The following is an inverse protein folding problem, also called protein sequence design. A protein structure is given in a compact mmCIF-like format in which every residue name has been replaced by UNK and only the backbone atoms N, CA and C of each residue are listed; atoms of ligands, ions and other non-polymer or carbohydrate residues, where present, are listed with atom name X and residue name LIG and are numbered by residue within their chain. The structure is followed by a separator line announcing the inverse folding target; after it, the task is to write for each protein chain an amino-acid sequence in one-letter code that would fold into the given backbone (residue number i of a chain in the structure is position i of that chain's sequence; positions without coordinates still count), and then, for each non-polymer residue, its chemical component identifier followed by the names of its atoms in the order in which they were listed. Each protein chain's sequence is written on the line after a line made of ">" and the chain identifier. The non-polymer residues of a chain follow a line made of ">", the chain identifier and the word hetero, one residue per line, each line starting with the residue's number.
data_IF_997861692113
#
_entry.id   IF_997861692113
#
_cell.length_a   1.000
_cell.length_b   1.000
_cell.length_c   1.000
_cell.angle_alpha   90.00
_cell.angle_beta   90.00
_cell.angle_gamma   90.00
#
_symmetry.space_group_name_H-M   'P 1'
#
loop_
_entity.id
_entity.type
_entity.pdbx_description
1 polymer ?
#
# COMPACT_ATOMS: atom_id res chain seq x y z
N UNK A 1 8.71 13.57 26.77
CA UNK A 1 6.61 13.07 27.09
C UNK A 1 6.90 11.72 28.00
N UNK A 2 5.72 11.02 28.60
CA UNK A 2 5.22 9.70 28.84
C UNK A 2 5.05 8.94 27.35
N UNK A 3 5.83 7.98 27.13
CA UNK A 3 6.52 6.97 26.28
C UNK A 3 4.82 6.22 26.37
N UNK A 4 3.93 5.95 25.29
CA UNK A 4 2.18 5.44 25.70
C UNK A 4 2.25 3.78 25.01
N UNK A 5 3.10 3.76 23.37
CA UNK A 5 3.13 2.26 22.70
C UNK A 5 4.34 2.35 22.31
N UNK A 6 4.86 1.05 21.42
CA UNK A 6 5.72 1.12 20.49
C UNK A 6 5.81 2.10 20.19
N UNK A 7 4.85 2.56 19.07
CA UNK A 7 5.42 3.53 18.23
C UNK A 7 6.44 5.13 18.71
N UNK A 8 5.76 5.51 20.09
CA UNK A 8 6.15 6.29 20.71
C UNK A 8 7.21 6.44 20.87
N UNK A 9 7.88 4.98 20.69
CA UNK A 9 9.43 4.31 21.42
C UNK A 9 10.32 5.16 20.23
N UNK A 10 9.79 4.75 19.02
CA UNK A 10 10.33 4.93 17.90
C UNK A 10 10.38 6.68 16.97
N UNK A 11 9.34 7.13 17.66
CA UNK A 11 9.17 8.78 17.23
C UNK A 11 10.07 9.28 18.11
N UNK A 12 10.08 8.84 19.62
CA UNK A 12 10.49 9.67 20.52
C UNK A 12 12.02 9.68 20.76
N UNK A 13 12.63 8.13 20.35
CA UNK A 13 14.06 8.47 20.59
C UNK A 13 14.77 8.66 19.41
N UNK A 14 14.20 8.78 17.90
CA UNK A 14 15.02 9.73 16.91
C UNK A 14 14.93 11.18 17.44
N UNK A 15 13.42 11.80 17.77
CA UNK A 15 13.39 13.04 18.05
C UNK A 15 14.46 13.80 19.21
N UNK A 16 14.90 12.76 20.52
CA UNK A 16 15.53 12.80 21.24
C UNK A 16 17.53 12.78 20.62
N UNK A 17 17.33 11.51 20.15
CA UNK A 17 18.91 11.79 19.60
C UNK A 17 18.77 12.67 18.22
N UNK A 18 18.39 13.51 17.83
CA UNK A 18 18.69 14.25 17.00
C UNK A 18 18.24 16.17 17.61
N UNK A 19 18.23 15.67 18.91
CA UNK A 19 17.38 17.20 19.66
C UNK A 19 17.09 18.22 19.39
N UNK A 20 15.98 17.51 18.90
CA UNK A 20 14.58 17.56 17.98
C UNK A 20 14.04 18.02 19.38
N UNK A 21 13.01 19.09 19.86
CA UNK A 21 12.23 19.47 21.32
C UNK A 21 10.68 19.12 20.12
N UNK A 22 9.93 18.45 20.89
CA UNK A 22 8.70 18.08 20.64
C UNK A 22 7.39 18.74 20.69
N UNK A 23 6.18 18.69 20.33
CA UNK A 23 5.24 19.88 20.40
C UNK A 23 4.79 19.73 21.79
N UNK A 24 3.88 20.46 22.54
CA UNK A 24 3.04 19.93 23.37
C UNK A 24 2.02 19.28 23.45
N UNK A 25 1.12 18.61 24.37
CA UNK A 25 0.21 17.87 24.28
C UNK A 25 -0.97 18.64 23.85
N UNK A 26 -1.76 18.31 22.73
CA UNK A 26 -2.70 19.20 22.54
C UNK A 26 -3.59 19.44 23.63
N UNK A 27 -4.44 20.83 23.61
CA UNK A 27 -5.61 20.46 24.45
C UNK A 27 -6.73 19.72 24.37
N UNK A 28 -7.79 20.01 25.56
CA UNK A 28 -9.17 19.02 25.23
C UNK A 28 -9.98 19.22 24.19
N UNK A 29 -10.04 20.63 23.63
CA UNK A 29 -10.68 20.77 22.72
C UNK A 29 -10.18 20.40 21.20
N UNK A 30 -8.76 20.89 20.92
CA UNK A 30 -8.26 20.60 20.43
C UNK A 30 -8.05 18.89 19.75
N UNK A 31 -8.05 18.28 20.75
CA UNK A 31 -7.93 16.44 21.04
C UNK A 31 -9.26 16.21 20.29
N UNK A 32 -10.29 16.46 20.92
CA UNK A 32 -11.69 16.01 20.64
C UNK A 32 -12.09 16.44 19.39
N UNK A 33 -11.53 17.68 18.35
CA UNK A 33 -12.03 17.89 17.38
C UNK A 33 -11.46 17.11 16.15
N UNK A 34 -9.87 16.91 16.58
CA UNK A 34 -9.16 16.43 15.95
C UNK A 34 -8.92 14.90 15.93
N UNK A 35 -9.61 14.25 16.99
CA UNK A 35 -9.85 12.58 17.08
C UNK A 35 -10.91 12.50 15.93
N UNK A 36 -11.98 12.96 15.97
CA UNK A 36 -13.41 12.92 15.65
C UNK A 36 -13.33 12.93 13.87
N UNK A 37 -12.41 13.83 13.72
CA UNK A 37 -12.08 14.26 12.07
C UNK A 37 -11.18 12.83 11.90
N UNK A 38 -10.02 12.75 12.31
CA UNK A 38 -8.94 11.61 11.78
C UNK A 38 -9.32 9.97 12.42
N UNK A 39 -10.47 9.84 13.16
CA UNK A 39 -11.25 8.64 12.84
C UNK A 39 -12.28 8.54 12.17
N UNK A 40 -13.45 9.65 12.05
CA UNK A 40 -14.61 9.29 11.25
C UNK A 40 -14.76 10.10 10.54
N UNK A 41 -13.92 10.89 10.03
CA UNK A 41 -13.99 11.71 9.00
C UNK A 41 -15.31 13.19 9.37
N UNK A 42 -15.56 13.05 10.01
CA UNK A 42 -17.33 13.92 10.89
C UNK A 42 -16.55 14.73 12.10
N UNK A 43 -17.53 16.16 11.54
CA UNK A 43 -17.14 17.63 12.64
C UNK A 43 -18.01 16.97 13.67
N UNK A 44 -17.55 16.72 14.84
CA UNK A 44 -18.34 16.61 16.51
C UNK A 44 -19.54 17.13 16.43
N UNK A 45 -20.53 16.52 17.09
CA UNK A 45 -21.63 17.84 17.78
C UNK A 45 -21.27 18.33 19.08
N UNK A 46 -22.01 19.54 19.56
CA UNK A 46 -21.57 20.57 20.47
C UNK A 46 -21.81 19.87 21.65
N UNK A 47 -22.80 19.16 21.83
CA UNK A 47 -23.15 18.53 22.78
C UNK A 47 -22.37 17.26 23.56
N UNK A 48 -21.53 16.48 22.80
CA UNK A 48 -20.49 15.86 22.50
C UNK A 48 -19.40 16.12 23.17
N UNK A 49 -18.75 17.47 22.81
CA UNK A 49 -17.89 18.56 23.23
C UNK A 49 -18.22 18.52 24.70
N UNK A 50 -19.19 19.55 24.91
CA UNK A 50 -19.34 20.06 26.23
C UNK A 50 -19.21 18.89 27.41
N UNK A 51 -19.94 17.74 26.92
CA UNK A 51 -20.26 16.47 27.72
C UNK A 51 -18.48 15.90 27.79
N UNK A 52 -17.63 15.97 26.99
CA UNK A 52 -16.32 15.53 27.01
C UNK A 52 -15.37 16.66 27.68
N UNK A 53 -15.67 17.66 27.81
CA UNK A 53 -14.94 19.04 28.44
C UNK A 53 -15.70 18.84 30.38
N UNK A 54 -16.45 18.45 30.11
CA UNK A 54 -17.04 18.54 31.83
C UNK A 54 -16.80 17.15 32.54
N UNK A 55 -16.47 16.31 31.73
CA UNK A 55 -15.90 15.12 32.33
C UNK A 55 -14.32 15.38 33.27
N UNK A 56 -14.09 14.90 34.42
CA UNK A 56 -13.07 14.52 35.22
C UNK A 56 -12.46 13.08 35.00
N UNK A 57 -12.98 12.14 34.26
CA UNK A 57 -12.58 11.01 33.94
C UNK A 57 -11.04 11.26 33.73
N UNK A 58 -9.92 10.74 34.16
CA UNK A 58 -8.19 10.41 34.17
C UNK A 58 -8.42 9.72 32.26
N UNK A 59 -9.53 8.84 31.75
CA UNK A 59 -9.24 7.87 31.32
C UNK A 59 -10.42 8.46 29.83
N UNK A 60 -10.93 9.23 29.95
CA UNK A 60 -11.66 10.26 28.77
C UNK A 60 -11.39 9.97 27.76
N UNK A 61 -10.04 10.29 27.38
CA UNK A 61 -9.80 10.30 25.85
C UNK A 61 -9.42 8.96 25.30
N UNK A 62 -9.32 8.06 25.94
CA UNK A 62 -8.56 6.97 25.71
C UNK A 62 -10.12 6.22 25.54
N UNK A 63 -11.57 5.80 25.89
CA UNK A 63 -12.63 5.82 26.14
C UNK A 63 -13.09 6.23 24.68
N UNK A 64 -12.83 7.68 24.59
CA UNK A 64 -13.19 8.37 23.37
C UNK A 64 -13.11 8.12 22.04
N UNK A 65 -11.32 7.42 22.06
CA UNK A 65 -10.80 6.72 21.08
C UNK A 65 -11.71 4.91 20.92
N UNK A 66 -12.08 4.26 21.72
CA UNK A 66 -12.59 3.29 21.89
C UNK A 66 -13.97 3.06 20.98
N UNK A 67 -14.75 4.32 21.86
CA UNK A 67 -16.03 4.61 20.87
C UNK A 67 -15.73 5.10 19.30
N UNK A 68 -14.70 5.96 19.19
CA UNK A 68 -15.08 6.19 17.57
C UNK A 68 -14.15 5.39 16.69
N UNK A 69 -13.56 4.10 17.38
CA UNK A 69 -13.40 2.94 16.58
C UNK A 69 -13.97 1.53 15.97
N UNK A 70 -15.02 2.03 17.24
CA UNK A 70 -16.45 0.93 17.19
C UNK A 70 -17.39 1.32 16.47
N UNK A 71 -17.02 2.36 16.03
CA UNK A 71 -18.52 2.75 15.13
C UNK A 71 -18.65 3.31 13.62
N UNK A 72 -19.91 2.77 13.20
CA UNK A 72 -19.96 2.44 11.95
C UNK A 72 -19.38 4.06 11.03
N UNK A 73 -18.90 5.53 11.54
CA UNK A 73 -18.45 6.07 10.89
C UNK A 73 -16.70 5.79 10.73
N UNK A 74 -16.40 5.30 11.75
CA UNK A 74 -14.69 4.68 11.05
C UNK A 74 -14.63 3.69 10.27
N UNK A 75 -15.29 2.31 10.24
CA UNK A 75 -15.31 1.36 9.19
C UNK A 75 -15.49 2.27 7.71
N UNK A 76 -16.41 3.39 7.51
CA UNK A 76 -16.47 3.81 6.23
C UNK A 76 -15.49 5.17 5.95
N UNK A 77 -14.97 5.65 6.98
CA UNK A 77 -13.53 6.34 6.50
C UNK A 77 -12.34 5.41 6.16
N UNK A 78 -12.08 4.53 7.10
CA UNK A 78 -10.96 3.75 7.00
C UNK A 78 -11.35 3.23 6.17
N UNK A 79 -12.61 2.22 5.87
CA UNK A 79 -12.70 1.88 4.15
C UNK A 79 -12.74 2.30 2.85
N UNK A 80 -12.86 3.63 2.80
CA UNK A 80 -12.34 4.54 1.91
C UNK A 80 -11.48 5.02 1.65
N UNK A 81 -10.62 5.12 2.78
CA UNK A 81 -8.67 5.53 2.68
C UNK A 81 -7.96 4.65 2.22
N UNK A 82 -8.50 3.16 2.48
CA UNK A 82 -7.78 1.83 1.98
C UNK A 82 -7.96 1.79 0.49
N UNK A 83 -9.60 1.97 -0.21
CA UNK A 83 -9.75 2.03 -1.23
C UNK A 83 -9.21 3.06 -2.17
N UNK A 84 -9.12 4.52 -1.89
CA UNK A 84 -7.47 5.62 -2.11
C UNK A 84 -6.45 5.18 -2.32
N UNK A 85 -6.10 4.28 -1.45
CA UNK A 85 -4.68 4.02 -1.54
C UNK A 85 -4.38 2.65 -2.68
N UNK A 86 -5.42 1.38 -2.72
CA UNK A 86 -5.15 0.66 -3.39
C UNK A 86 -6.45 0.63 -5.00
N UNK A 87 -7.10 1.75 -5.38
CA UNK A 87 -7.14 1.95 -6.40
C UNK A 87 -7.82 1.04 -7.31
N UNK A 88 -8.76 0.21 -6.93
CA UNK A 88 -9.57 -0.64 -7.35
C UNK A 88 -10.36 0.24 -8.91
N UNK A 89 -9.21 0.45 -9.32
CA UNK A 89 -10.99 1.57 -10.41
C UNK A 89 -11.44 0.44 -11.32
N UNK A 90 -13.11 0.84 -11.66
CA UNK A 90 -13.90 -0.12 -12.52
C UNK A 90 -12.63 -0.25 -13.77
N UNK A 91 -12.45 1.32 -14.46
CA UNK A 91 -11.64 1.22 -15.67
C UNK A 91 -10.25 -0.15 -15.71
N UNK A 92 -9.84 -0.44 -14.83
CA UNK A 92 -8.41 -0.99 -14.82
C UNK A 92 -8.43 -2.48 -14.27
N UNK A 93 -9.75 -3.21 -13.54
CA UNK A 93 -10.07 -4.07 -12.98
C UNK A 93 -11.77 -4.67 -12.78
N UNK A 94 -12.17 -3.90 -14.27
CA UNK A 94 -14.27 -4.47 -14.06
C UNK A 94 -15.15 -3.90 -12.91
N UNK A 95 -16.31 -3.48 -13.39
CA UNK A 95 -16.73 -3.03 -12.04
C UNK A 95 -16.85 -3.88 -11.00
N UNK A 96 -17.54 -5.26 -11.18
CA UNK A 96 -17.67 -6.66 -10.52
C UNK A 96 -16.52 -6.61 -9.71
N UNK A 97 -14.96 -6.26 -10.09
CA UNK A 97 -13.78 -6.90 -9.32
C UNK A 97 -13.52 -5.78 -8.27
N UNK A 98 -14.31 -4.34 -8.56
CA UNK A 98 -13.94 -3.18 -8.02
C UNK A 98 -14.62 -3.26 -6.36
N UNK A 99 -16.46 -3.33 -6.64
CA UNK A 99 -17.24 -3.76 -6.18
C UNK A 99 -16.62 -5.13 -4.84
N UNK A 100 -16.39 -6.04 -5.09
CA UNK A 100 -15.95 -6.98 -4.70
C UNK A 100 -14.45 -6.71 -3.79
N UNK A 101 -13.39 -6.06 -4.27
CA UNK A 101 -12.35 -5.81 -3.42
C UNK A 101 -13.17 -4.37 -2.34
N UNK A 102 -13.51 -3.25 -3.03
CA UNK A 102 -14.26 -2.28 -1.81
C UNK A 102 -14.81 -3.35 -0.94
N UNK A 103 -16.11 -4.26 -1.17
CA UNK A 103 -16.45 -4.99 0.21
C UNK A 103 -15.79 -5.56 1.19
N UNK A 104 -14.96 -6.61 0.40
CA UNK A 104 -13.91 -7.07 1.11
C UNK A 104 -13.04 -6.20 1.94
N UNK A 105 -12.12 -4.78 1.48
CA UNK A 105 -11.36 -4.25 2.34
C UNK A 105 -12.56 -3.53 3.38
N UNK A 106 -13.84 -3.27 3.49
CA UNK A 106 -14.70 -2.67 4.12
C UNK A 106 -15.31 -3.91 5.47
N UNK A 107 -15.20 -5.32 5.03
CA UNK A 107 -15.49 -6.15 5.69
C UNK A 107 -14.19 -6.75 6.56
N UNK A 108 -12.58 -6.64 6.42
CA UNK A 108 -11.95 -7.09 7.37
C UNK A 108 -11.38 -6.01 8.13
N UNK A 109 -11.70 -4.38 7.50
CA UNK A 109 -12.18 -2.89 8.89
C UNK A 109 -13.21 -3.99 9.90
N UNK A 110 -14.15 -4.04 9.36
CA UNK A 110 -15.31 -4.06 10.19
C UNK A 110 -15.02 -5.68 10.79
N UNK A 111 -14.16 -6.48 10.78
CA UNK A 111 -13.87 -7.97 11.51
C UNK A 111 -12.79 -7.50 12.14
N UNK A 112 -11.98 -6.10 12.44
CA UNK A 112 -10.86 -6.06 12.56
C UNK A 112 -9.66 -6.96 12.60
N UNK A 113 -9.60 -7.39 11.09
CA UNK A 113 -8.87 -8.31 10.92
C UNK A 113 -7.33 -8.11 10.99
N UNK A 114 -6.08 -8.43 11.46
CA UNK A 114 -4.81 -8.04 11.65
C UNK A 114 -4.64 -8.20 9.61
N UNK A 115 -4.12 -6.51 9.98
CA UNK A 115 -3.55 -5.98 8.91
C UNK A 115 -2.19 -6.48 8.00
N UNK A 116 -2.20 -7.62 8.32
CA UNK A 116 -0.18 -8.60 7.71
C UNK A 116 -1.03 -9.51 6.88
N UNK A 117 -2.42 -9.50 7.31
CA UNK A 117 -3.23 -10.94 6.82
C UNK A 117 -3.61 -10.18 5.47
N UNK A 118 -4.53 -9.14 5.87
CA UNK A 118 -4.98 -8.62 4.43
C UNK A 118 -3.94 -8.16 3.22
N UNK A 119 -2.44 -7.83 3.73
CA UNK A 119 -1.30 -7.26 2.98
C UNK A 119 -1.14 -9.06 2.22
N UNK A 120 -1.16 -9.62 2.98
CA UNK A 120 -0.28 -11.41 2.79
C UNK A 120 -1.41 -11.45 1.21
N UNK A 121 -3.14 -11.55 1.99
CA UNK A 121 -3.82 -12.19 0.88
C UNK A 121 -3.67 -10.93 -0.22
N UNK A 122 -3.44 -9.95 -0.62
CA UNK A 122 -2.91 -8.99 -1.62
C UNK A 122 -2.14 -9.27 -2.53
N UNK A 123 -1.01 -9.43 -2.03
CA UNK A 123 0.85 -9.55 -2.08
C UNK A 123 0.73 -11.11 -3.09
N UNK A 124 -0.12 -12.12 -2.38
CA UNK A 124 -0.08 -13.47 -2.56
C UNK A 124 -1.05 -14.22 -3.48
N UNK A 125 -2.13 -13.08 -4.20
CA UNK A 125 -3.64 -13.58 -4.52
C UNK A 125 -3.40 -14.42 -5.63
N UNK A 126 -4.01 -15.77 -5.95
CA UNK A 126 -4.29 -16.43 -6.41
C UNK A 126 -5.75 -16.65 -7.06
N UNK A 127 -6.14 -16.57 -8.44
CA UNK A 127 -7.36 -16.74 -8.42
C UNK A 127 -8.07 -16.67 -10.28
N UNK A 128 -8.72 -17.96 -10.53
CA UNK A 128 -8.84 -18.16 -12.10
C UNK A 128 -9.59 -16.58 -12.25
N UNK A 129 -10.45 -15.65 -11.41
CA UNK A 129 -10.95 -14.13 -11.23
C UNK A 129 -10.83 -13.64 -10.82
N UNK A 130 -10.42 -12.30 -10.93
CA UNK A 130 -10.48 -10.94 -9.90
C UNK A 130 -11.67 -10.73 -9.78
N UNK A 131 -12.64 -11.07 -10.64
CA UNK A 131 -14.46 -10.73 -9.96
C UNK A 131 -14.95 -12.05 -8.42
N UNK A 132 -14.29 -13.04 -9.00
CA UNK A 132 -14.92 -13.34 -7.28
C UNK A 132 -13.32 -13.44 -6.35
N UNK A 133 -12.61 -13.30 -6.76
CA UNK A 133 -11.63 -13.58 -5.25
C UNK A 133 -11.17 -11.39 -5.36
N UNK A 134 -11.69 -10.87 -4.30
CA UNK A 134 -11.39 -9.56 -4.22
C UNK A 134 -9.99 -9.17 -3.95
N UNK A 135 -9.08 -9.46 -3.21
CA UNK A 135 -7.35 -9.31 -2.99
C UNK A 135 -7.44 -9.39 -4.29
N UNK A 136 -7.42 -10.46 -5.12
CA UNK A 136 -6.93 -10.49 -6.65
C UNK A 136 -6.42 -8.99 -7.12
N UNK A 137 -7.79 -8.48 -7.05
CA UNK A 137 -7.86 -6.91 -8.12
C UNK A 137 -6.84 -5.98 -7.75
N UNK A 138 -5.97 -6.28 -6.16
CA UNK A 138 -4.76 -5.45 -5.81
C UNK A 138 -3.81 -5.67 -6.93
N UNK A 139 -3.62 -7.05 -7.54
CA UNK A 139 -2.80 -7.39 -8.42
C UNK A 139 -2.83 -6.49 -9.93
N UNK A 140 -4.70 -7.31 -10.04
CA UNK A 140 -4.88 -7.07 -11.81
C UNK A 140 -4.79 -5.01 -11.79
N UNK A 141 -5.13 -4.38 -10.99
CA UNK A 141 -4.87 -3.21 -11.07
C UNK A 141 -3.41 -2.79 -11.52
N UNK A 142 -2.49 -3.71 -11.20
CA UNK A 142 -1.21 -3.07 -12.00
C UNK A 142 -0.78 -3.50 -13.20
N UNK A 143 -1.25 -4.52 -13.89
CA UNK A 143 -1.11 -4.95 -15.18
C UNK A 143 -0.54 -3.62 -16.19
N UNK A 144 0.42 -4.09 -16.74
CA UNK A 144 1.13 -3.31 -17.61
C UNK A 144 0.53 -3.72 -18.86
N UNK A 145 -0.07 -3.33 -20.24
CA UNK A 145 -0.18 -4.31 -21.51
C UNK A 145 0.23 -2.91 -22.43
N UNK A 146 0.92 -3.77 -23.65
CA UNK A 146 1.11 -2.92 -24.42
C UNK A 146 0.06 -1.67 -25.29
N UNK A 147 0.72 -1.11 -26.23
CA UNK A 147 -0.21 0.09 -26.96
C UNK A 147 -1.50 -0.24 -27.52
N UNK A 148 -1.56 -1.91 -27.62
CA UNK A 148 -3.21 -1.84 -27.99
C UNK A 148 -3.70 -2.86 -27.16
N UNK A 149 -3.44 -2.68 -26.12
CA UNK A 149 -3.70 -4.03 -25.02
C UNK A 149 -3.50 -5.09 -25.97
N UNK A 150 -2.78 -6.09 -26.32
CA UNK A 150 -3.34 -7.86 -27.05
C UNK A 150 -2.43 -8.09 -26.14
N UNK A 151 -1.02 -7.47 -25.46
CA UNK A 151 -0.26 -8.37 -25.02
C UNK A 151 0.38 -7.31 -23.27
N UNK A 152 0.37 -9.03 -22.58
CA UNK A 152 0.86 -8.04 -21.43
C UNK A 152 2.42 -7.84 -21.11
N UNK A 153 2.95 -6.56 -20.52
CA UNK A 153 4.35 -6.76 -20.77
C UNK A 153 4.62 -7.57 -18.97
N UNK A 154 5.11 -8.27 -19.22
CA UNK A 154 5.42 -9.17 -17.49
C UNK A 154 5.91 -8.49 -16.72
N UNK A 155 7.57 -8.23 -17.05
CA UNK A 155 8.00 -7.52 -16.38
C UNK A 155 7.74 -6.25 -15.64
N UNK A 156 7.28 -5.62 -17.28
CA UNK A 156 6.63 -3.70 -16.81
C UNK A 156 5.46 -4.08 -14.96
N UNK A 157 4.52 -4.98 -15.21
CA UNK A 157 4.13 -5.42 -14.39
C UNK A 157 4.41 -5.62 -12.92
N UNK A 158 5.38 -7.30 -13.39
CA UNK A 158 6.77 -7.45 -11.77
C UNK A 158 7.22 -5.74 -11.09
N UNK A 159 7.39 -4.77 -12.23
CA UNK A 159 8.32 -3.48 -11.51
C UNK A 159 7.09 -2.45 -11.08
N UNK A 160 5.72 -2.57 -11.36
CA UNK A 160 4.64 -1.90 -11.31
C UNK A 160 4.20 -2.24 -10.09
N UNK A 161 4.15 -3.67 -9.41
CA UNK A 161 3.68 -4.76 -8.30
C UNK A 161 4.71 -4.21 -7.46
N UNK A 162 5.83 -4.30 -7.51
CA UNK A 162 7.20 -4.13 -6.83
C UNK A 162 6.87 -2.18 -6.07
N UNK A 163 6.79 -1.36 -7.26
CA UNK A 163 6.55 -0.13 -6.64
C UNK A 163 5.65 0.29 -6.05
N UNK A 164 4.40 -0.26 -6.48
CA UNK A 164 3.42 -0.15 -5.15
C UNK A 164 3.07 -1.13 -3.92
N UNK A 165 3.97 -2.30 -4.15
CA UNK A 165 3.76 -2.81 -2.72
C UNK A 165 4.84 -1.93 -1.78
N UNK A 166 5.73 -1.43 -2.35
CA UNK A 166 6.77 -0.55 -1.72
C UNK A 166 5.81 0.80 -1.16
N UNK A 167 5.20 1.19 -2.03
CA UNK A 167 5.06 2.42 -1.62
C UNK A 167 3.24 2.56 -1.03
N UNK A 168 2.25 1.49 -1.18
CA UNK A 168 1.33 1.44 -0.22
C UNK A 168 1.67 0.82 0.96
N UNK A 169 2.71 -0.22 1.33
CA UNK A 169 2.97 -0.79 2.34
C UNK A 169 4.25 -0.17 3.56
N UNK A 170 5.37 0.31 2.90
CA UNK A 170 6.21 0.58 3.02
C UNK A 170 6.80 2.09 2.78
N UNK A 171 5.77 2.83 2.25
CA UNK A 171 6.25 4.22 1.76
C UNK A 171 6.98 5.17 1.62
N UNK A 172 7.72 4.26 0.63
CA UNK A 172 8.52 4.49 -0.12
C UNK A 172 8.29 4.43 -1.80
N UNK A 173 8.40 5.44 -2.40
CA UNK A 173 8.12 5.51 -3.86
C UNK A 173 8.76 5.08 -4.52
N UNK A 174 9.00 4.05 -5.10
CA UNK A 174 10.41 3.60 -5.70
C UNK A 174 10.24 3.98 -7.76
N UNK A 175 9.33 4.50 -8.10
CA UNK A 175 9.04 5.05 -9.13
C UNK A 175 9.94 5.88 -9.24
N UNK A 176 10.22 7.03 -8.23
CA UNK A 176 11.95 7.85 -8.51
C UNK A 176 13.33 7.35 -8.92
N UNK A 177 12.93 5.59 -8.67
CA UNK A 177 14.47 5.28 -9.49
C UNK A 177 13.81 4.78 -10.69
N UNK A 178 12.92 4.34 -11.40
CA UNK A 178 12.47 3.51 -12.19
C UNK A 178 12.95 3.64 -13.95
N UNK A 179 13.54 4.85 -13.60
CA UNK A 179 13.85 5.47 -14.63
C UNK A 179 15.44 5.79 -14.89
N UNK A 180 16.22 6.22 -13.62
CA UNK A 180 17.62 6.10 -13.50
C UNK A 180 17.66 6.14 -11.93
N UNK A 181 19.18 6.10 -11.35
CA UNK A 181 19.50 6.17 -10.32
C UNK A 181 19.13 6.96 -9.67
N UNK A 182 19.10 7.32 -8.47
CA UNK A 182 18.38 8.22 -7.74
C UNK A 182 19.40 9.63 -7.42
N UNK A 183 20.84 9.30 -7.82
CA UNK A 183 21.55 9.90 -7.51
C UNK A 183 21.53 11.13 -8.62
N UNK A 184 22.15 12.38 -7.69
CA UNK A 184 21.88 13.63 -8.27
C UNK A 184 20.80 13.98 -9.02
N UNK A 185 19.45 13.43 -8.48
CA UNK A 185 18.27 13.84 -8.65
C UNK A 185 17.15 13.81 -7.30
N UNK A 186 17.18 12.91 -6.31
CA UNK A 186 16.35 13.09 -5.82
C UNK A 186 16.94 13.47 -4.34
N UNK A 187 18.11 14.10 -3.97
CA UNK A 187 18.51 14.59 -2.63
C UNK A 187 17.51 15.78 -2.69
N UNK A 188 16.67 16.50 -2.95
CA UNK A 188 15.82 17.99 -2.58
C UNK A 188 14.42 17.08 -2.42
N UNK A 189 14.49 15.46 -2.77
CA UNK A 189 13.12 15.24 -2.79
C UNK A 189 12.90 13.83 -2.01
N UNK A 190 13.78 12.82 -2.11
CA UNK A 190 13.88 11.71 -1.64
C UNK A 190 15.75 11.30 -0.63
N UNK A 191 16.06 11.93 0.14
CA UNK A 191 17.35 10.94 0.82
C UNK A 191 17.49 10.23 0.98
N UNK A 192 16.74 9.24 1.37
CA UNK A 192 16.46 7.43 0.61
C UNK A 192 16.97 7.10 -0.55
N UNK A 193 16.40 7.11 -1.08
CA UNK A 193 16.60 7.23 -2.75
C UNK A 193 17.46 7.55 -3.34
N UNK A 194 18.00 8.69 -2.76
CA UNK A 194 19.09 9.36 -3.73
C UNK A 194 20.81 8.46 -3.93
N UNK A 195 20.62 7.84 -2.70
CA UNK A 195 21.71 6.79 -3.02
C UNK A 195 21.47 5.31 -3.37
N UNK A 196 20.74 4.91 -3.85
CA UNK A 196 19.74 3.98 -4.55
C UNK A 196 19.76 3.56 -5.71
N UNK A 197 20.05 2.23 -6.00
CA UNK A 197 20.50 2.26 -7.84
C UNK A 197 18.96 2.18 -8.44
N UNK A 198 18.67 1.88 -10.03
CA UNK A 198 17.47 1.12 -10.61
C UNK A 198 17.51 -0.05 -10.62
N UNK A 199 18.95 -0.34 -10.46
CA UNK A 199 18.77 -2.06 -10.39
C UNK A 199 17.99 -2.71 -8.92
N UNK A 200 17.95 -1.68 -7.75
CA UNK A 200 16.89 -2.36 -6.43
C UNK A 200 15.95 -2.24 -7.01
N UNK A 201 15.35 -1.59 -7.90
CA UNK A 201 14.20 -1.86 -8.14
C UNK A 201 13.89 -3.00 -8.98
N UNK A 202 14.72 -3.83 -9.77
CA UNK A 202 14.41 -4.74 -10.56
C UNK A 202 14.67 -6.12 -9.65
N UNK A 203 15.33 -6.09 -8.74
CA UNK A 203 15.76 -6.86 -7.56
C UNK A 203 14.19 -6.79 -6.60
N UNK A 204 13.52 -5.88 -6.63
CA UNK A 204 12.03 -5.70 -5.40
C UNK A 204 11.26 -6.35 -6.74
N UNK A 205 11.09 -5.66 -8.23
CA UNK A 205 10.25 -6.46 -9.04
C UNK A 205 10.72 -8.29 -9.30
N UNK A 206 11.76 -8.27 -9.11
CA UNK A 206 12.01 -10.04 -9.61
C UNK A 206 11.18 -11.23 -7.97
N UNK A 207 10.92 -10.37 -7.03
CA UNK A 207 9.69 -11.09 -5.87
C UNK A 207 8.45 -11.61 -7.07
N UNK A 208 7.88 -10.65 -7.81
CA UNK A 208 6.75 -10.56 -8.16
C UNK A 208 6.93 -11.31 -10.16
N UNK A 209 8.42 -11.68 -9.74
CA UNK A 209 8.49 -12.37 -11.52
C UNK A 209 8.04 -13.77 -12.02
N UNK A 210 7.30 -14.44 -10.50
CA UNK A 210 6.46 -15.56 -10.72
C UNK A 210 4.86 -15.34 -10.91
N UNK A 211 4.55 -14.24 -10.69
CA UNK A 211 3.06 -13.79 -10.53
C UNK A 211 2.95 -13.16 -12.02
N UNK A 212 2.09 -14.48 -12.39
CA UNK A 212 1.66 -14.46 -13.93
C UNK A 212 0.17 -13.79 -14.24
N UNK A 213 -0.34 -12.46 -14.71
CA UNK A 213 -1.64 -12.32 -14.72
C UNK A 213 -2.27 -12.49 -16.45
N UNK A 214 -3.24 -12.33 -16.94
CA UNK A 214 -3.77 -13.41 -17.61
C UNK A 214 -5.16 -11.94 -17.81
N UNK A 215 -5.49 -11.47 -18.51
CA UNK A 215 -6.56 -10.29 -19.29
C UNK A 215 -7.10 -11.66 -19.62
N UNK A 216 -8.60 -11.57 -19.53
CA UNK A 216 -9.59 -12.74 -20.29
C UNK A 216 -10.58 -11.64 -21.07
N UNK A 217 -9.96 -11.32 -22.67
CA UNK A 217 -11.22 -10.83 -23.57
C UNK A 217 -12.19 -11.26 -24.00
N UNK A 218 -12.36 -12.11 -23.60
CA UNK A 218 -13.79 -13.01 -24.19
C UNK A 218 -15.46 -12.02 -23.24
N UNK A 219 -15.29 -11.39 -22.93
CA UNK A 219 -16.27 -9.98 -22.41
C UNK A 219 -15.83 -8.60 -22.64
N UNK A 220 -16.69 -8.36 -23.44
CA UNK A 220 -16.39 -7.10 -24.14
C UNK A 220 -15.99 -5.66 -23.40
N UNK A 221 -15.13 -4.67 -24.33
CA UNK A 221 -14.18 -3.64 -24.21
C UNK A 221 -14.20 -2.93 -22.68
N UNK A 222 -15.29 -3.24 -21.68
CA UNK A 222 -15.67 -2.21 -20.57
C UNK A 222 -15.82 -2.92 -19.63
N UNK A 223 -15.43 -4.35 -19.33
CA UNK A 223 -15.11 -5.36 -18.03
C UNK A 223 -14.00 -6.12 -18.35
N UNK A 224 -13.06 -5.68 -18.02
CA UNK A 224 -11.76 -6.63 -18.04
C UNK A 224 -11.95 -7.17 -16.59
N UNK A 225 -11.29 -8.74 -16.85
CA UNK A 225 -11.94 -10.11 -16.08
C UNK A 225 -9.81 -10.61 -16.12
N UNK A 226 -9.26 -10.95 -15.20
CA UNK A 226 -8.20 -11.24 -15.05
C UNK A 226 -7.76 -12.66 -14.26
N UNK A 227 -7.09 -13.40 -14.77
CA UNK A 227 -6.83 -14.79 -13.62
C UNK A 227 -5.36 -14.48 -13.29
N UNK A 228 -5.21 -14.80 -12.48
CA UNK A 228 -3.42 -14.72 -11.79
C UNK A 228 -3.43 -15.90 -10.89
N UNK A 229 -1.96 -16.26 -11.09
CA UNK A 229 -1.59 -16.97 -10.22
C UNK A 229 0.02 -16.71 -10.45
N UNK A 230 0.98 -18.05 -9.84
CA UNK A 230 2.52 -17.76 -9.95
C UNK A 230 3.38 -18.64 -10.49
N UNK A 231 2.81 -19.04 -11.75
CA UNK A 231 3.41 -19.91 -12.23
C UNK A 231 4.14 -18.85 -14.00
N UNK A 232 4.60 -17.93 -13.21
CA UNK A 232 5.24 -17.00 -14.36
C UNK A 232 6.64 -17.39 -14.81
N UNK A 233 7.40 -17.12 -15.78
CA UNK A 233 8.65 -17.56 -16.25
C UNK A 233 9.83 -17.04 -15.36
N UNK A 234 9.61 -16.05 -14.47
CA UNK A 234 10.11 -15.55 -13.71
C UNK A 234 10.80 -14.01 -13.96
N UNK A 235 11.53 -13.26 -13.37
CA UNK A 235 12.02 -12.13 -13.52
C UNK A 235 13.06 -11.97 -14.74
N UNK A 236 13.00 -11.56 -15.86
CA UNK A 236 13.93 -11.99 -17.08
C UNK A 236 14.06 -9.90 -17.51
N UNK A 237 15.43 -9.61 -17.03
CA UNK A 237 15.99 -7.96 -17.54
C UNK A 237 16.02 -7.55 -18.88
N UNK A 238 16.30 -8.77 -19.48
CA UNK A 238 16.04 -8.48 -21.34
C UNK A 238 15.45 -8.22 -22.13
N UNK A 239 13.95 -8.67 -20.94
CA UNK A 239 12.83 -8.46 -21.19
C UNK A 239 12.66 -6.96 -22.12
N UNK A 240 11.44 -6.54 -22.90
CA UNK A 240 11.02 -5.26 -23.52
C UNK A 240 9.95 -4.63 -22.22
N UNK A 241 10.42 -3.12 -22.59
CA UNK A 241 9.53 -2.71 -22.00
C UNK A 241 8.99 -1.82 -22.87
N UNK A 242 7.87 -1.23 -22.37
CA UNK A 242 6.58 -0.10 -22.31
C UNK A 242 6.29 1.32 -22.23
N UNK A 243 6.73 1.48 -20.63
CA UNK A 243 6.72 2.27 -20.14
C UNK A 243 7.41 2.99 -19.50
N UNK A 244 9.29 2.36 -19.44
CA UNK A 244 9.98 2.77 -18.77
C UNK A 244 11.13 2.94 -19.68
N UNK A 245 12.21 3.02 -19.33
CA UNK A 245 14.20 3.22 -20.03
C UNK A 245 14.40 2.04 -20.23
N UNK A 246 14.70 1.10 -21.04
CA UNK A 246 15.38 -0.31 -21.25
C UNK A 246 16.21 -0.73 -19.97
N UNK A 247 15.93 -1.97 -19.77
CA UNK A 247 16.71 -2.27 -18.57
C UNK A 247 18.11 -2.97 -18.89
N UNK A 248 18.93 -2.45 -18.09
CA UNK A 248 20.79 -2.48 -18.20
C UNK A 248 20.86 -3.16 -17.40
N UNK A 249 20.68 -4.46 -16.48
CA UNK A 249 21.04 -5.05 -15.82
C UNK A 249 22.27 -6.04 -16.29
N UNK A 250 23.66 -6.21 -15.12
CA UNK A 250 24.27 -7.17 -15.27
C UNK A 250 23.65 -9.03 -15.56
N UNK A 251 24.59 -9.44 -16.50
CA UNK A 251 24.25 -10.86 -16.69
C UNK A 251 24.20 -11.31 -14.82
N UNK A 252 23.24 -12.34 -14.49
CA UNK A 252 22.88 -13.40 -13.16
C UNK A 252 22.84 -12.33 -12.13
N UNK A 253 22.38 -10.81 -12.28
CA UNK A 253 22.14 -10.33 -10.96
C UNK A 253 20.91 -9.51 -10.68
N UNK A 254 20.07 -10.30 -10.53
CA UNK A 254 18.66 -10.54 -10.47
C UNK A 254 18.21 -11.37 -8.75
N UNK A 255 19.15 -11.42 -8.25
CA UNK A 255 18.62 -12.65 -6.89
C UNK A 255 17.34 -11.45 -5.98
N UNK A 256 16.23 -12.07 -5.77
CA UNK A 256 15.32 -10.62 -5.17
C UNK A 256 16.21 -10.58 -4.03
N UNK A 257 15.83 -9.46 -3.43
CA UNK A 257 16.20 -8.56 -2.10
C UNK A 257 15.41 -7.22 -1.59
N UNK A 258 15.01 -7.33 -0.43
CA UNK A 258 14.40 -6.57 0.04
C UNK A 258 14.87 -5.21 0.22
N UNK A 259 14.56 -4.03 -0.43
CA UNK A 259 15.62 -2.48 -0.56
C UNK A 259 15.36 -2.15 0.68
N UNK A 260 14.79 -2.33 1.80
CA UNK A 260 14.83 -1.72 3.10
C UNK A 260 15.96 -2.25 4.16
N UNK A 261 16.14 -3.74 4.19
CA UNK A 261 17.14 -4.09 4.66
C UNK A 261 18.40 -5.27 4.10
N UNK A 262 18.26 -5.27 3.06
CA UNK A 262 19.32 -5.74 2.12
C UNK A 262 18.72 -7.33 2.00
N UNK A 263 18.17 -7.72 2.63
CA UNK A 263 17.73 -9.64 2.54
C UNK A 263 17.17 -10.00 1.92
N UNK A 264 17.71 -11.24 1.53
CA UNK A 264 16.90 -12.31 0.22
C UNK A 264 16.31 -13.12 1.19
N UNK A 265 14.65 -13.72 0.06
CA UNK A 265 13.74 -14.29 0.79
C UNK A 265 14.36 -15.27 1.18
N UNK A 266 14.03 -15.97 2.00
CA UNK A 266 14.44 -17.44 2.92
C UNK A 266 14.02 -18.25 1.53
N UNK A 267 14.90 -19.32 1.34
CA UNK A 267 15.00 -20.37 0.30
C UNK A 267 13.25 -21.26 1.14
N UNK A 268 12.57 -21.94 0.12
CA UNK A 268 11.60 -22.60 0.52
C UNK A 268 11.95 -23.55 1.24
N UNK A 269 10.66 -23.16 2.31
CA UNK A 269 10.66 -24.11 3.97
C UNK A 269 10.84 -25.93 3.42
#
# INVERSE_FOLDING_TARGET
>A
MARKNFIDEFIFAKIEKDGIPHAPLASDEEFFRRVHIDLTGRIPRDDELRAFLDSKDAGKRDKLVDRLTSGRPYEAKWSYFFNDIYKPHSNRVGVQAKVNFTRWVHDNIHLDRPYNEMVYEMLTANAISNWHVGPASYVARWVITAVACEDEVHEDTSEELAIHAVKDFLGVDLTCISCHDGARHLEKINVYLAGRKREELWRMGAFFGKTNVLRRTEVSTANDEYSIDDNGPGFDPSSRTVIRVERRAKPGLLDPVYICTGEQPAGPP
#
